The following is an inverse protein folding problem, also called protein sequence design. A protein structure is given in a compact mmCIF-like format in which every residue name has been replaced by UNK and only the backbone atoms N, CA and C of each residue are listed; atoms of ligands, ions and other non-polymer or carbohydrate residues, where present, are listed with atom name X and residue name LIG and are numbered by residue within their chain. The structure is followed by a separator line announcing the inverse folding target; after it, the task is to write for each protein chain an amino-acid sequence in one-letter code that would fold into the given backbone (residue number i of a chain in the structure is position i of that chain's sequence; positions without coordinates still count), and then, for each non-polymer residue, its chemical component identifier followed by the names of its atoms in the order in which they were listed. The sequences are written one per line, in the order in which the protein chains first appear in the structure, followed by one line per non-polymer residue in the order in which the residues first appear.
data_IF_360771617274
#
_entry.id   IF_360771617274
#
_cell.length_a   1.000
_cell.length_b   1.000
_cell.length_c   1.000
_cell.angle_alpha   90.00
_cell.angle_beta   90.00
_cell.angle_gamma   90.00
#
_symmetry.space_group_name_H-M   'P 1'
#
loop_
_entity.id
_entity.type
_entity.pdbx_description
1 polymer ?
#
# COMPACT_ATOMS: atom_id res chain seq x y z
N UNK A 1 -6.33 8.54 -4.06
CA UNK A 1 -5.73 7.83 -2.91
C UNK A 1 -5.76 7.75 -1.95
N UNK A 2 -5.33 8.91 -0.72
CA UNK A 2 -4.96 8.85 0.22
C UNK A 2 -6.35 9.13 1.16
N UNK A 3 -7.47 9.81 0.55
CA UNK A 3 -8.60 10.01 1.19
C UNK A 3 -9.45 8.94 0.96
N UNK A 4 -9.28 8.06 0.02
CA UNK A 4 -10.38 6.76 0.09
C UNK A 4 -10.26 5.63 0.74
N UNK A 5 -8.44 5.68 0.45
CA UNK A 5 -7.68 4.83 1.45
C UNK A 5 -8.31 4.80 3.46
N UNK A 6 -7.88 6.23 4.05
CA UNK A 6 -8.59 6.67 4.81
C UNK A 6 -10.20 6.35 5.02
N UNK A 7 -10.96 6.71 4.20
CA UNK A 7 -12.63 6.26 4.11
C UNK A 7 -12.47 4.35 4.17
N UNK A 8 -12.08 3.87 3.09
CA UNK A 8 -12.10 2.49 3.22
C UNK A 8 -11.82 2.00 4.67
N UNK A 9 -10.89 2.14 5.41
CA UNK A 9 -10.18 2.31 6.62
C UNK A 9 -11.26 2.14 7.97
N UNK A 10 -11.86 3.09 7.66
CA UNK A 10 -13.44 3.27 8.23
C UNK A 10 -14.22 2.46 8.28
N UNK A 11 -14.40 1.77 7.99
CA UNK A 11 -15.41 1.07 7.03
C UNK A 11 -15.83 -0.29 7.90
N UNK A 12 -14.67 -0.72 9.05
CA UNK A 12 -15.06 -1.57 10.08
C UNK A 12 -15.41 -3.13 9.46
N UNK A 13 -15.02 -3.39 8.14
CA UNK A 13 -14.98 -4.56 7.86
C UNK A 13 -13.88 -4.88 6.79
N UNK A 14 -13.38 -5.86 7.19
CA UNK A 14 -12.07 -6.74 6.99
C UNK A 14 -11.59 -6.49 5.21
N UNK A 15 -12.37 -6.81 4.68
CA UNK A 15 -11.94 -6.77 3.17
C UNK A 15 -11.53 -4.92 2.57
N UNK A 16 -12.78 -3.96 3.32
CA UNK A 16 -12.59 -2.47 3.04
C UNK A 16 -11.27 -1.85 3.46
N UNK A 17 -10.55 -2.62 4.77
CA UNK A 17 -9.29 -2.37 5.79
C UNK A 17 -8.55 -2.63 5.09
N UNK A 18 -8.49 -3.94 4.21
CA UNK A 18 -6.80 -4.40 3.41
C UNK A 18 -7.03 -3.57 1.79
N UNK A 19 -8.08 -3.39 1.48
CA UNK A 19 -8.19 -2.81 0.25
C UNK A 19 -7.79 -0.77 0.38
N UNK A 20 -8.17 -0.29 2.16
CA UNK A 20 -7.60 0.92 2.20
C UNK A 20 -6.06 1.04 2.50
N UNK A 21 -5.67 -0.05 3.18
CA UNK A 21 -4.24 -0.25 3.35
C UNK A 21 -3.13 -0.42 1.92
N UNK A 22 -4.11 -0.84 1.09
CA UNK A 22 -3.08 -1.25 0.10
C UNK A 22 -3.22 0.55 -1.16
N UNK A 23 -4.16 0.99 -1.20
CA UNK A 23 -4.48 2.27 -1.55
C UNK A 23 -3.42 3.39 -0.74
N UNK A 24 -3.37 3.29 0.37
CA UNK A 24 -2.89 4.29 1.30
C UNK A 24 -1.04 4.22 0.46
N UNK A 25 -0.48 2.78 0.47
CA UNK A 25 0.43 2.30 0.55
C UNK A 25 1.05 2.72 -0.98
N UNK A 26 0.11 2.75 -1.89
CA UNK A 26 0.10 2.88 -2.96
C UNK A 26 0.53 4.90 -3.09
N UNK A 27 -0.31 5.19 -2.55
CA UNK A 27 -0.24 6.73 -2.36
C UNK A 27 1.06 7.40 -1.68
N UNK A 28 1.44 6.77 -0.59
CA UNK A 28 3.09 6.67 -0.01
C UNK A 28 3.97 6.59 -1.39
N UNK A 29 3.78 5.37 -2.05
CA UNK A 29 5.09 5.10 -3.03
C UNK A 29 5.33 6.15 -4.09
N UNK A 30 3.67 6.43 -4.41
CA UNK A 30 3.70 7.85 -5.31
C UNK A 30 4.17 9.22 -4.81
N UNK A 31 3.64 9.26 -3.72
CA UNK A 31 4.23 10.51 -3.23
C UNK A 31 6.19 10.72 -2.85
N UNK A 32 6.83 9.67 -2.31
CA UNK A 32 7.32 9.55 -2.65
C UNK A 32 8.66 9.70 -3.90
N UNK A 33 7.85 8.82 -4.88
CA UNK A 33 8.44 8.92 -6.44
C UNK A 33 8.49 10.23 -6.56
N UNK A 34 7.75 11.15 -6.22
CA UNK A 34 7.19 12.72 -6.95
C UNK A 34 8.18 13.68 -6.00
N UNK A 35 8.87 13.59 -5.09
CA UNK A 35 9.47 13.74 -4.22
C UNK A 35 11.11 14.13 -5.35
N UNK A 36 11.67 13.34 -5.70
CA UNK A 36 12.43 12.60 -6.65
C UNK A 36 12.87 13.99 -7.28
N UNK A 37 12.34 14.93 -7.98
CA UNK A 37 12.56 15.89 -9.22
C UNK A 37 12.54 14.82 -10.61
N UNK A 38 10.97 14.96 -10.84
CA UNK A 38 10.65 14.36 -11.81
C UNK A 38 11.11 15.01 -13.38
N UNK A 39 12.15 14.40 -13.31
CA UNK A 39 13.25 14.45 -14.80
C UNK A 39 12.89 13.35 -15.78
N UNK A 40 12.16 13.65 -17.01
CA UNK A 40 11.42 12.64 -18.12
C UNK A 40 12.85 12.24 -18.58
N UNK A 41 12.86 11.15 -19.36
CA UNK A 41 14.10 10.95 -20.05
C UNK A 41 15.80 10.83 -19.77
N UNK A 42 15.64 10.25 -18.54
CA UNK A 42 16.84 10.51 -17.53
C UNK A 42 16.63 9.07 -16.75
N UNK A 43 17.02 7.87 -16.86
CA UNK A 43 16.66 6.75 -16.34
C UNK A 43 18.08 7.03 -14.75
N UNK A 44 17.54 6.17 -13.81
CA UNK A 44 18.84 5.99 -12.88
C UNK A 44 19.50 4.98 -13.35
N UNK A 45 19.83 4.51 -14.59
CA UNK A 45 20.53 3.04 -14.89
C UNK A 45 22.18 3.49 -15.72
N UNK A 46 22.51 3.60 -15.38
CA UNK A 46 24.30 3.55 -15.77
C UNK A 46 24.25 3.12 -17.41
N UNK A 47 24.77 4.37 -18.43
CA UNK A 47 24.96 3.62 -19.51
C UNK A 47 23.56 3.74 -20.36
N UNK A 48 22.44 4.22 -20.03
CA UNK A 48 21.22 4.84 -20.68
C UNK A 48 20.84 5.83 -20.78
N UNK A 49 21.68 6.80 -20.23
CA UNK A 49 21.56 8.58 -20.69
C UNK A 49 22.85 9.14 -20.28
N UNK A 50 23.11 10.25 -20.86
CA UNK A 50 24.14 11.60 -20.65
C UNK A 50 23.88 11.85 -19.06
N UNK A 51 22.27 12.25 -18.89
CA UNK A 51 22.13 12.80 -17.45
C UNK A 51 21.34 11.30 -16.68
N UNK A 52 21.75 11.18 -15.25
CA UNK A 52 21.30 10.62 -14.33
C UNK A 52 20.16 10.85 -13.48
N UNK A 53 19.03 10.02 -13.39
CA UNK A 53 17.85 10.81 -12.72
C UNK A 53 18.31 10.25 -10.97
N UNK A 54 17.40 10.74 -10.03
CA UNK A 54 18.07 10.34 -8.88
C UNK A 54 17.65 8.97 -8.23
N UNK A 55 18.44 8.44 -7.78
CA UNK A 55 18.20 6.86 -7.93
C UNK A 55 17.27 6.88 -6.39
N UNK A 56 17.65 7.25 -5.58
CA UNK A 56 17.28 7.63 -4.25
C UNK A 56 15.96 7.03 -3.98
N UNK A 57 15.00 8.32 -4.59
CA UNK A 57 13.54 7.70 -4.66
C UNK A 57 13.01 6.80 -5.10
N UNK A 58 13.51 5.99 -6.13
CA UNK A 58 13.14 4.64 -6.70
C UNK A 58 13.81 3.51 -5.78
N UNK A 59 15.39 3.35 -5.40
CA UNK A 59 15.76 2.25 -4.54
C UNK A 59 14.53 2.55 -3.30
N UNK A 60 14.00 3.76 -2.68
CA UNK A 60 13.43 3.35 -1.38
C UNK A 60 11.54 3.03 -1.84
N UNK A 61 11.60 3.18 -2.91
CA UNK A 61 9.67 3.27 -3.81
C UNK A 61 9.75 1.31 -3.59
N UNK A 62 11.10 0.66 -4.46
CA UNK A 62 11.22 -0.77 -4.61
C UNK A 62 11.13 -1.52 -3.02
N UNK A 63 11.63 -1.00 -2.04
CA UNK A 63 11.96 -1.29 -0.78
C UNK A 63 10.40 -1.46 -0.24
N UNK A 64 9.66 -0.06 -0.66
CA UNK A 64 8.48 0.15 -0.09
C UNK A 64 7.25 -0.99 -0.86
N UNK A 65 7.39 -1.10 -1.96
CA UNK A 65 7.14 -2.21 -2.89
C UNK A 65 6.54 -3.08 -2.08
N UNK A 66 8.06 -4.02 -1.63
CA UNK A 66 8.25 -4.93 -1.47
C UNK A 66 7.59 -5.32 0.28
N UNK A 67 7.91 -4.25 1.09
CA UNK A 67 7.02 -4.81 2.71
C UNK A 67 5.75 -4.51 2.55
N UNK A 68 5.50 -3.39 1.40
CA UNK A 68 3.88 -3.37 1.39
C UNK A 68 3.04 -4.61 1.06
N UNK A 69 3.95 -5.05 0.10
CA UNK A 69 3.12 -6.58 -0.64
C UNK A 69 3.45 -7.52 0.30
N UNK A 70 4.64 -8.02 1.47
CA UNK A 70 4.67 -8.94 2.76
C UNK A 70 3.57 -8.61 3.37
N UNK A 71 3.16 -7.48 3.53
CA UNK A 71 2.66 -6.62 4.66
C UNK A 71 0.36 -7.24 4.45
N UNK A 72 0.83 -6.82 3.24
CA UNK A 72 -0.66 -7.42 2.88
C UNK A 72 -1.01 -8.80 2.48
N UNK A 73 -0.38 -8.80 2.10
CA UNK A 73 -0.26 -10.74 2.32
C UNK A 73 -0.38 -11.25 3.76
N UNK A 74 -0.08 -11.18 4.34
CA UNK A 74 0.11 -11.19 5.68
C UNK A 74 -0.78 -11.02 6.30
N UNK A 75 -1.60 -9.60 6.14
CA UNK A 75 -2.93 -9.08 6.36
C UNK A 75 -4.23 -10.19 5.95
N UNK A 76 -3.78 -10.44 4.33
CA UNK A 76 -4.94 -11.10 3.99
C UNK A 76 -5.09 -12.91 4.21
N UNK A 77 -3.90 -12.93 4.88
CA UNK A 77 -4.15 -14.64 5.19
C UNK A 77 -4.54 -14.41 6.93
N UNK A 78 -4.43 -13.19 7.81
CA UNK A 78 -5.02 -13.21 8.95
C UNK A 78 -6.66 -12.73 8.76
N UNK A 79 -6.90 -12.26 7.77
CA UNK A 79 -8.57 -11.77 7.23
C UNK A 79 -8.95 -13.34 6.94
N UNK A 80 -8.39 -14.48 6.77
CA UNK A 80 -8.28 -15.64 5.96
C UNK A 80 -9.08 -16.48 6.83
N UNK A 81 -8.16 -16.35 8.26
CA UNK A 81 -8.25 -17.30 9.29
C UNK A 81 -9.27 -16.77 10.16
N UNK A 82 -9.45 -15.33 10.64
CA UNK A 82 -10.11 -14.52 11.43
C UNK A 82 -11.96 -14.99 10.66
N UNK A 83 -11.77 -14.91 9.53
CA UNK A 83 -13.19 -15.30 8.83
C UNK A 83 -13.53 -17.04 9.17
N UNK A 84 -12.75 -17.81 9.25
CA UNK A 84 -12.93 -18.96 9.94
C UNK A 84 -13.18 -19.32 11.08
N UNK A 85 -12.57 -18.27 12.14
CA UNK A 85 -12.86 -18.40 13.22
C UNK A 85 -13.76 -17.57 13.85
N UNK A 86 -14.83 -16.93 13.24
CA UNK A 86 -15.13 -15.38 13.94
C UNK A 86 -16.49 -15.84 12.92
N UNK A 87 -16.54 -16.49 12.12
CA UNK A 87 -17.64 -16.71 11.37
C UNK A 87 -18.44 -14.96 11.11
N UNK A 88 -17.63 -14.11 10.80
CA UNK A 88 -17.43 -12.67 10.61
C UNK A 88 -16.96 -11.74 9.78
N UNK A 89 -17.23 -10.70 9.16
CA UNK A 89 -16.25 -10.04 8.27
C UNK A 89 -15.92 -8.71 8.84
N UNK A 90 -16.89 -8.61 9.86
CA UNK A 90 -16.78 -7.53 10.86
C UNK A 90 -14.95 -7.31 11.91
N UNK A 91 -14.43 -6.19 12.09
CA UNK A 91 -12.89 -6.19 12.39
C UNK A 91 -12.88 -6.18 13.81
N UNK A 92 -14.12 -6.33 14.51
CA UNK A 92 -13.93 -6.52 15.78
C UNK A 92 -14.81 -7.79 16.21
N UNK A 93 -14.49 -8.89 15.02
CA UNK A 93 -15.66 -9.85 15.69
C UNK A 93 -17.02 -10.27 16.16
N UNK A 94 -17.64 -8.80 16.77
CA UNK A 94 -19.01 -8.73 16.75
C UNK A 94 -20.00 -8.31 15.78
N UNK A 95 -20.87 -8.43 15.09
CA UNK A 95 -21.68 -8.05 14.67
C UNK A 95 -22.73 -6.73 15.42
N UNK A 96 -22.14 -5.36 15.04
CA UNK A 96 -22.81 -4.14 15.28
C UNK A 96 -24.57 -4.49 15.70
N UNK A 97 -24.75 -4.47 17.24
CA UNK A 97 -25.87 -5.06 17.88
C UNK A 97 -27.01 -3.63 17.31
N UNK A 98 -28.06 -4.14 16.75
CA UNK A 98 -29.39 -3.02 15.95
C UNK A 98 -29.89 -2.51 17.09
#
# INVERSE_FOLDING_TARGET
MTASGVYLLLRARIFPVVMGLTLISYAVNLFIFSMGRLATGVPAVIGKSAEYGDPLPQALVLTAIVIGFAMTAFVVVLALRSIGELRTDHVDGEEPRK
#
